data_IF_446878285768
#
_entry.id   IF_446878285768
#
_cell.length_a   1.000
_cell.length_b   1.000
_cell.length_c   1.000
_cell.angle_alpha   90.00
_cell.angle_beta   90.00
_cell.angle_gamma   90.00
#
_symmetry.space_group_name_H-M   'P 1'
#
loop_
_entity.id
_entity.type
_entity.pdbx_description
1 polymer ?
#
# COMPACT_ATOMS: atom_id res chain seq x y z
N UNK A 1 -1.80 7.37 -26.63
CA UNK A 1 -1.23 8.26 -25.34
C UNK A 1 -3.11 7.68 -24.79
N UNK A 2 -4.30 7.57 -24.73
CA UNK A 2 -5.42 7.11 -24.30
C UNK A 2 -5.43 5.66 -23.90
N UNK A 3 -5.27 4.67 -24.95
CA UNK A 3 -5.09 3.58 -24.46
C UNK A 3 -4.59 3.38 -23.27
N UNK A 4 -3.32 3.66 -23.16
CA UNK A 4 -2.91 3.18 -21.90
C UNK A 4 -3.41 3.75 -20.76
N UNK A 5 -3.75 4.90 -20.80
CA UNK A 5 -4.80 5.34 -19.51
C UNK A 5 -6.07 4.32 -19.18
N UNK A 6 -6.44 4.07 -20.40
CA UNK A 6 -7.63 2.74 -20.32
C UNK A 6 -7.48 2.10 -19.42
N UNK A 7 -6.44 1.12 -19.89
CA UNK A 7 -6.00 -0.06 -19.00
C UNK A 7 -5.56 0.11 -17.79
N UNK A 8 -4.95 1.11 -17.49
CA UNK A 8 -3.97 1.77 -16.03
C UNK A 8 -5.85 1.59 -15.37
N UNK A 9 -6.95 2.43 -15.81
CA UNK A 9 -8.32 2.80 -14.93
C UNK A 9 -8.71 1.13 -15.02
N UNK A 10 -8.85 0.62 -15.78
CA UNK A 10 -9.46 -1.06 -15.74
C UNK A 10 -9.13 -1.98 -14.98
N UNK A 11 -7.24 -1.57 -14.69
CA UNK A 11 -6.40 -2.45 -13.71
C UNK A 11 -6.98 -2.10 -12.64
N UNK A 12 -6.87 -0.88 -11.98
CA UNK A 12 -7.62 -0.07 -10.93
C UNK A 12 -9.11 -1.08 -10.29
N UNK A 13 -9.88 -0.62 -11.24
CA UNK A 13 -11.01 -1.23 -11.26
C UNK A 13 -11.48 -3.17 -10.98
N UNK A 14 -10.91 -3.34 -11.84
CA UNK A 14 -10.09 -4.89 -11.75
C UNK A 14 -9.59 -5.28 -10.05
N UNK A 15 -8.88 -4.59 -9.54
CA UNK A 15 -7.97 -4.19 -7.92
C UNK A 15 -9.05 -3.66 -7.15
N UNK A 16 -9.95 -3.27 -7.31
CA UNK A 16 -11.10 -2.88 -6.04
C UNK A 16 -12.43 -3.99 -6.21
N UNK A 17 -12.50 -4.59 -7.12
CA UNK A 17 -13.17 -5.52 -7.09
C UNK A 17 -12.79 -6.90 -6.77
N UNK A 18 -11.92 -7.67 -6.72
CA UNK A 18 -11.08 -8.43 -5.81
C UNK A 18 -10.88 -8.18 -4.39
N UNK A 19 -11.74 -7.30 -3.60
CA UNK A 19 -11.85 -6.66 -2.46
C UNK A 19 -10.38 -6.92 -1.60
N UNK A 20 -9.46 -7.47 -2.06
CA UNK A 20 -7.63 -7.39 -1.38
C UNK A 20 -7.32 -6.05 -1.54
N UNK A 21 -7.96 -4.80 -1.85
CA UNK A 21 -7.45 -3.18 -1.35
C UNK A 21 -8.10 -3.09 -0.16
N UNK A 22 -9.44 -3.26 -0.29
CA UNK A 22 -10.30 -3.47 1.21
C UNK A 22 -9.89 -4.16 2.21
N UNK A 23 -8.85 -5.11 1.90
CA UNK A 23 -8.62 -5.54 3.28
C UNK A 23 -7.69 -5.19 3.77
N UNK A 24 -6.28 -4.93 2.85
CA UNK A 24 -5.27 -4.05 2.80
C UNK A 24 -5.14 -2.80 3.74
N UNK A 25 -6.68 -1.97 3.12
CA UNK A 25 -6.72 -0.30 3.46
C UNK A 25 -7.11 -0.83 5.01
N UNK A 26 -8.27 -2.26 5.24
CA UNK A 26 -8.81 -2.07 6.35
C UNK A 26 -7.59 -2.95 7.77
N UNK A 27 -6.73 -3.68 7.61
CA UNK A 27 -5.36 -3.98 8.12
C UNK A 27 -4.52 -2.59 8.13
N UNK A 28 -4.05 -1.84 7.25
CA UNK A 28 -3.64 -0.37 7.07
C UNK A 28 -4.40 0.58 8.67
N UNK A 29 -5.17 0.54 8.82
CA UNK A 29 -6.37 1.33 9.33
C UNK A 29 -6.15 0.53 10.65
N UNK A 30 -6.64 -0.23 11.09
CA UNK A 30 -6.08 -1.05 12.39
C UNK A 30 -4.84 -0.85 12.73
N UNK A 31 -3.38 -0.93 12.17
CA UNK A 31 -2.52 -0.64 12.38
C UNK A 31 -2.20 0.80 12.93
N UNK A 32 -2.72 1.54 12.11
CA UNK A 32 -2.60 2.90 12.64
C UNK A 32 -3.44 3.12 13.64
N UNK A 33 -4.64 2.86 14.08
CA UNK A 33 -5.50 3.16 15.36
C UNK A 33 -4.78 2.45 16.09
N UNK A 34 -4.22 1.38 15.98
CA UNK A 34 -3.32 0.89 17.35
C UNK A 34 -1.79 1.31 17.69
N UNK A 35 -1.16 2.12 16.51
CA UNK A 35 0.21 2.65 16.99
C UNK A 35 -0.13 3.99 17.33
N UNK A 36 -1.46 4.86 16.99
CA UNK A 36 -1.72 6.25 17.68
C UNK A 36 -2.00 6.15 19.04
N UNK A 37 -2.79 5.02 19.14
CA UNK A 37 -2.89 4.68 20.90
C UNK A 37 -2.16 3.92 22.01
N UNK A 38 -1.20 3.39 20.94
CA UNK A 38 0.48 2.85 21.89
C UNK A 38 1.36 4.29 22.02
N UNK A 39 0.89 4.65 20.62
CA UNK A 39 2.02 6.06 20.39
C UNK A 39 1.64 7.10 21.85
N UNK A 40 0.04 7.58 22.09
CA UNK A 40 -0.86 8.29 22.72
C UNK A 40 -0.13 8.14 24.51
N UNK A 41 -0.24 6.38 24.47
CA UNK A 41 0.00 6.49 26.29
C UNK A 41 1.18 6.58 26.10
N UNK A 42 2.43 6.53 25.52
CA UNK A 42 3.98 6.31 25.66
C UNK A 42 4.54 7.45 25.76
N UNK A 43 3.88 8.13 25.27
CA UNK A 43 4.36 9.80 25.20
C UNK A 43 3.87 10.29 26.07
N UNK A 44 2.67 10.34 26.96
CA UNK A 44 1.30 10.74 27.96
C UNK A 44 2.15 10.49 28.97
N UNK A 45 3.01 9.12 29.48
CA UNK A 45 4.27 8.80 30.51
C UNK A 45 5.42 9.01 30.56
N UNK A 46 5.78 9.53 29.08
CA UNK A 46 7.13 9.93 29.45
C UNK A 46 7.25 11.39 29.82
N UNK A 47 5.85 12.01 29.09
CA UNK A 47 5.90 13.43 29.87
C UNK A 47 6.04 13.71 31.26
N UNK A 48 5.69 12.88 31.95
CA UNK A 48 5.91 12.76 33.72
C UNK A 48 7.10 12.73 33.88
N UNK A 49 7.80 11.77 33.48
CA UNK A 49 9.05 10.75 34.05
C UNK A 49 10.71 10.92 33.31
N UNK A 50 10.08 11.68 31.97
CA UNK A 50 11.74 11.51 31.46
C UNK A 50 12.03 12.79 30.72
N UNK A 51 13.78 12.26 30.99
CA UNK A 51 14.32 13.93 30.29
C UNK A 51 14.12 14.08 28.75
N UNK A 52 14.25 15.42 28.45
CA UNK A 52 13.63 15.44 26.73
C UNK A 52 14.82 15.11 26.17
N UNK A 53 15.90 14.73 26.10
CA UNK A 53 16.91 13.69 25.24
C UNK A 53 16.34 12.50 25.52
N UNK A 54 15.52 11.67 26.42
CA UNK A 54 15.02 10.69 26.54
C UNK A 54 13.89 10.69 25.69
N UNK A 55 13.01 11.04 25.80
CA UNK A 55 11.63 11.96 24.99
C UNK A 55 12.22 11.22 23.88
N UNK A 56 12.90 12.55 22.89
CA UNK A 56 13.17 12.64 21.63
C UNK A 56 13.99 11.29 21.02
N UNK A 57 14.75 10.53 21.84
CA UNK A 57 15.22 8.93 21.41
C UNK A 57 14.06 7.92 20.92
N UNK A 58 12.98 7.50 21.96
CA UNK A 58 11.70 7.10 22.26
C UNK A 58 11.14 7.38 21.24
N UNK A 59 10.84 8.63 20.97
CA UNK A 59 9.85 8.76 19.88
C UNK A 59 10.35 8.79 18.39
N UNK A 60 12.03 8.39 18.33
CA UNK A 60 12.56 8.38 17.04
C UNK A 60 12.70 7.04 16.69
N UNK A 61 12.45 6.47 18.11
CA UNK A 61 12.69 4.79 17.67
C UNK A 61 11.36 4.25 17.50
N UNK A 62 10.09 4.71 18.34
CA UNK A 62 9.15 4.45 17.62
C UNK A 62 8.15 4.67 16.57
N UNK A 63 9.10 5.83 15.79
CA UNK A 63 8.65 6.57 14.28
C UNK A 63 9.32 4.96 13.34
N UNK A 64 10.98 5.18 13.82
CA UNK A 64 11.77 3.67 13.21
C UNK A 64 11.01 2.72 12.90
N UNK A 65 10.39 2.09 13.82
CA UNK A 65 9.42 1.00 14.24
C UNK A 65 8.50 0.69 13.47
N UNK A 66 7.73 1.52 14.03
CA UNK A 66 6.46 2.29 13.03
C UNK A 66 6.49 2.35 11.65
N UNK A 67 7.62 2.82 10.76
CA UNK A 67 7.96 2.78 9.52
C UNK A 67 8.46 1.59 8.90
N UNK A 68 9.28 0.44 9.61
CA UNK A 68 9.34 -0.65 9.38
C UNK A 68 7.93 -1.55 9.16
N UNK A 69 7.22 -1.55 10.15
CA UNK A 69 5.73 -1.90 9.98
C UNK A 69 5.60 -1.52 8.95
N UNK A 70 5.48 -0.48 8.55
CA UNK A 70 4.43 0.20 7.00
C UNK A 70 5.41 -1.01 6.03
N UNK A 71 6.75 -0.94 6.06
CA UNK A 71 7.34 -1.29 4.80
C UNK A 71 6.64 -2.81 4.88
N UNK A 72 6.60 -3.38 5.90
CA UNK A 72 6.24 -5.00 6.02
C UNK A 72 4.75 -5.41 5.47
N UNK A 73 3.67 -4.03 5.83
CA UNK A 73 2.43 -3.75 4.81
C UNK A 73 2.84 -3.43 3.48
N UNK A 74 3.33 -2.77 3.22
CA UNK A 74 3.55 -2.52 1.77
C UNK A 74 3.86 -3.55 0.94
N UNK A 75 5.23 -4.14 1.52
CA UNK A 75 5.62 -5.59 0.48
C UNK A 75 4.21 -6.88 0.70
N UNK A 76 3.65 -6.82 1.98
CA UNK A 76 2.60 -7.75 1.61
C UNK A 76 1.92 -7.08 0.91
N UNK A 77 1.27 -6.00 0.66
CA UNK A 77 -0.08 -5.80 -0.53
C UNK A 77 0.76 -5.80 -1.78
N UNK A 78 2.20 -5.09 -1.83
CA UNK A 78 2.94 -5.59 -3.29
C UNK A 78 2.77 -7.15 -3.92
N UNK A 79 2.96 -8.11 -2.79
CA UNK A 79 2.92 -9.76 -3.16
C UNK A 79 1.40 -9.51 -3.16
N UNK A 80 0.57 -9.77 -2.61
CA UNK A 80 -1.13 -9.79 -2.87
C UNK A 80 -1.70 -9.49 -4.18
N UNK A 81 -1.18 -8.02 -4.45
CA UNK A 81 -1.69 -7.15 -5.65
C UNK A 81 -1.10 -8.50 -7.12
N UNK A 82 0.73 -8.62 -6.64
CA UNK A 82 1.16 -9.46 -7.68
C UNK A 82 0.65 -10.88 -8.17
N UNK A 83 -0.13 -11.71 -6.92
CA UNK A 83 -0.29 -12.50 -7.00
C UNK A 83 -1.79 -12.93 -7.74
N UNK A 84 -2.73 -11.74 -7.35
CA UNK A 84 -3.95 -11.63 -7.74
C UNK A 84 -4.02 -11.10 -9.48
N UNK A 85 -2.92 -10.43 -9.82
CA UNK A 85 -2.55 -10.22 -10.74
C UNK A 85 -2.52 -11.39 -11.78
N UNK A 86 -1.55 -12.46 -11.20
CA UNK A 86 -0.73 -13.48 -12.37
C UNK A 86 -2.02 -14.65 -11.93
N UNK A 87 -3.05 -14.70 -10.89
CA UNK A 87 -4.31 -15.73 -10.78
C UNK A 87 -5.44 -15.37 -12.24
N UNK A 88 -5.59 -13.90 -12.25
CA UNK A 88 -6.73 -13.06 -12.79
C UNK A 88 -6.06 -13.44 -14.55
N UNK A 89 -4.69 -13.56 -14.65
CA UNK A 89 -4.42 -13.93 -16.03
C UNK A 89 -4.79 -15.47 -16.35
N UNK A 90 -4.57 -16.41 -15.32
CA UNK A 90 -4.45 -18.05 -15.44
C UNK A 90 -5.88 -18.23 -15.93
N UNK A 91 -7.05 -17.53 -14.59
CA UNK A 91 -8.06 -17.97 -14.69
C UNK A 91 -9.11 -17.61 -16.13
N UNK A 92 -8.64 -16.64 -17.08
CA UNK A 92 -9.17 -15.86 -17.66
C UNK A 92 -9.21 -16.64 -19.27
N UNK A 93 -8.03 -17.70 -19.04
CA UNK A 93 -7.99 -18.05 -21.19
C UNK A 93 -7.60 -17.05 -21.74
N UNK A 94 -7.22 -15.78 -21.41
CA UNK A 94 -7.62 -14.50 -22.65
C UNK A 94 -6.42 -14.37 -23.13
N UNK A 95 -5.35 -15.55 -22.83
CA UNK A 95 -3.93 -15.13 -23.51
C UNK A 95 -4.21 -15.68 -24.70
N UNK A 96 -4.90 -16.20 -25.21
CA UNK A 96 -5.10 -16.70 -26.53
C UNK A 96 -6.47 -16.02 -27.39
N UNK A 97 -7.19 -15.28 -26.89
CA UNK A 97 -8.26 -14.41 -27.39
C UNK A 97 -7.85 -12.83 -27.61
N UNK A 98 -6.27 -12.83 -26.90
CA UNK A 98 -5.83 -11.18 -26.89
C UNK A 98 -4.65 -10.94 -28.29
N UNK A 99 -4.58 -12.52 -29.12
CA UNK A 99 -3.66 -12.44 -30.40
C UNK A 99 -4.54 -11.89 -31.49
N UNK A 100 -5.63 -11.57 -31.47
CA UNK A 100 -6.21 -11.21 -32.51
C UNK A 100 -6.39 -9.49 -33.12
N UNK A 101 -6.44 -8.89 -32.02
CA UNK A 101 -5.98 -7.75 -32.66
C UNK A 101 -4.58 -6.87 -32.30
N UNK A 102 -4.33 -6.13 -33.16
CA UNK A 102 -2.96 -5.42 -33.35
C UNK A 102 -2.53 -4.82 -32.27
N UNK A 103 -2.85 -5.22 -30.92
CA UNK A 103 -2.04 -3.83 -29.69
C UNK A 103 -0.65 -4.55 -29.26
N UNK A 104 -0.19 -3.57 -29.51
CA UNK A 104 1.32 -4.08 -28.88
C UNK A 104 1.63 -4.10 -27.50
N UNK A 105 1.99 -5.33 -27.41
CA UNK A 105 2.46 -6.16 -26.24
C UNK A 105 2.85 -5.32 -24.83
N UNK A 106 4.10 -4.43 -25.65
CA UNK A 106 4.13 -3.26 -24.28
C UNK A 106 3.12 -2.15 -24.10
N UNK A 107 2.96 -1.99 -24.28
CA UNK A 107 1.30 -0.95 -24.17
C UNK A 107 0.18 -1.28 -22.83
N UNK A 108 0.22 -3.18 -23.03
CA UNK A 108 -0.62 -3.79 -21.90
C UNK A 108 0.31 -3.90 -20.68
N UNK A 109 1.53 -4.34 -20.80
CA UNK A 109 2.42 -4.94 -19.22
C UNK A 109 2.57 -3.35 -18.93
N UNK A 110 2.57 -1.68 -19.33
CA UNK A 110 2.90 -0.92 -19.00
C UNK A 110 1.62 0.04 -18.12
N UNK A 111 0.50 -0.41 -18.77
CA UNK A 111 -0.38 0.13 -18.41
C UNK A 111 -0.86 -0.49 -16.73
N UNK A 112 -0.77 -1.89 -16.78
CA UNK A 112 -1.10 -2.91 -15.56
C UNK A 112 0.19 -2.17 -14.46
N UNK A 113 1.30 -2.31 -15.28
CA UNK A 113 2.81 -1.98 -13.71
C UNK A 113 2.05 -0.40 -13.55
N UNK A 114 1.32 0.48 -14.17
CA UNK A 114 1.72 2.04 -14.03
C UNK A 114 0.10 1.84 -13.00
N UNK A 115 -0.99 0.82 -12.76
CA UNK A 115 -2.00 1.13 -11.84
C UNK A 115 -1.32 0.15 -10.70
N UNK A 116 -0.51 -0.49 -10.47
CA UNK A 116 -0.30 -1.17 -9.36
C UNK A 116 0.83 -0.26 -8.72
N UNK A 117 1.89 -0.17 -9.57
CA UNK A 117 2.72 1.59 -8.88
C UNK A 117 1.79 2.52 -8.82
N UNK A 118 0.59 3.14 -8.86
CA UNK A 118 -0.11 4.16 -8.29
C UNK A 118 -0.71 3.85 -7.37
N UNK A 119 -1.24 2.20 -7.17
CA UNK A 119 -2.12 1.74 -5.87
C UNK A 119 -1.39 1.72 -4.87
N UNK A 120 0.26 1.46 -5.27
CA UNK A 120 0.95 1.08 -4.15
C UNK A 120 1.66 1.99 -4.00
N UNK A 121 1.89 3.39 -4.27
CA UNK A 121 2.43 4.55 -3.89
C UNK A 121 1.21 5.53 -3.09
N UNK A 122 0.06 5.03 -3.51
CA UNK A 122 -1.12 5.64 -2.53
C UNK A 122 -1.40 5.02 -1.17
N UNK A 123 -0.75 3.65 -1.49
CA UNK A 123 -0.96 2.90 0.33
C UNK A 123 -0.02 2.93 0.66
N UNK A 124 1.30 3.83 0.95
CA UNK A 124 2.24 3.95 1.08
C UNK A 124 2.14 5.57 1.46
N UNK A 125 1.54 6.18 0.67
CA UNK A 125 1.29 7.68 1.18
C UNK A 125 0.37 7.78 2.59
N UNK A 126 -1.14 6.91 2.51
CA UNK A 126 -1.39 6.80 3.26
C UNK A 126 -1.03 5.65 4.61
N UNK A 127 -0.23 4.99 5.14
CA UNK A 127 0.48 4.41 6.35
C UNK A 127 1.39 5.42 6.82
N UNK A 128 2.48 5.43 5.52
CA UNK A 128 3.42 6.35 5.99
C UNK A 128 2.87 7.93 6.53
N UNK A 129 2.15 8.27 5.83
CA UNK A 129 1.45 9.99 5.88
C UNK A 129 0.67 10.08 7.53
N UNK A 130 -0.04 8.73 7.52
CA UNK A 130 -1.02 8.65 8.74
C UNK A 130 0.02 8.51 9.82
N UNK A 131 1.09 7.62 9.66
CA UNK A 131 2.54 7.25 10.56
C UNK A 131 2.58 8.70 11.04
N UNK A 132 3.10 9.94 10.31
CA UNK A 132 3.77 10.73 10.70
C UNK A 132 2.81 11.75 11.00
N UNK A 133 1.52 11.88 11.24
CA UNK A 133 0.57 12.69 11.74
C UNK A 133 0.22 12.25 13.32
N UNK A 134 0.39 11.00 13.07
CA UNK A 134 0.56 10.50 14.66
C UNK A 134 1.86 11.38 15.31
N UNK A 135 2.78 11.14 15.04
CA UNK A 135 4.22 11.40 15.82
C UNK A 135 4.16 12.93 15.53
N UNK A 136 3.98 13.79 14.52
CA UNK A 136 4.06 15.50 14.54
C UNK A 136 2.74 15.97 14.79
#
# INVERSE_FOLDING_TARGET
MTTTLIFTQLTIREAQRRKILWVGLLMGLVFLALFAVGFHYIVAEMDKYASLEEALTITGVLLTAGLYAVDLLVILMAVLISVAAVSGEIESHTVDVLVTKPIHRWQIILGKWLGFAILLTLYILFLAGGLMLIVY
#
